data_IF_952353476988
#
_entry.id   IF_952353476988
#
_cell.length_a   1.000
_cell.length_b   1.000
_cell.length_c   1.000
_cell.angle_alpha   90.00
_cell.angle_beta   90.00
_cell.angle_gamma   90.00
#
_symmetry.space_group_name_H-M   'P 1'
#
loop_
_entity.id
_entity.type
_entity.pdbx_description
1 polymer ?
#
# COMPACT_ATOMS: atom_id res chain seq x y z
N UNK A 1 24.12 7.61 1.09
CA UNK A 1 22.51 7.65 -0.07
C UNK A 1 23.42 6.80 -1.65
N UNK A 2 22.89 5.64 -1.30
CA UNK A 2 23.34 4.90 -2.78
C UNK A 2 22.62 5.48 -4.17
N UNK A 3 21.38 6.08 -4.23
CA UNK A 3 20.81 6.71 -5.37
C UNK A 3 22.05 8.17 -5.54
N UNK A 4 21.82 8.76 -4.59
CA UNK A 4 22.65 9.72 -4.85
C UNK A 4 23.84 10.28 -5.13
N UNK A 5 24.86 8.87 -4.93
CA UNK A 5 26.04 8.26 -4.98
C UNK A 5 26.56 7.77 -6.79
N UNK A 6 25.48 7.30 -7.51
CA UNK A 6 25.19 6.56 -8.53
C UNK A 6 24.76 7.70 -9.60
N UNK A 7 24.03 8.88 -9.19
CA UNK A 7 23.26 9.82 -9.74
C UNK A 7 23.22 10.98 -9.68
N UNK A 8 24.64 11.22 -9.19
CA UNK A 8 25.06 12.65 -8.44
C UNK A 8 24.08 13.76 -8.15
N UNK A 9 22.82 13.21 -7.47
CA UNK A 9 21.65 13.94 -7.28
C UNK A 9 20.66 13.57 -5.98
N UNK A 10 19.90 14.49 -5.37
CA UNK A 10 19.58 13.46 -4.71
C UNK A 10 17.77 12.89 -5.22
N UNK A 11 17.36 11.66 -4.75
CA UNK A 11 16.11 11.12 -5.05
C UNK A 11 15.20 12.26 -5.33
N UNK A 12 14.91 12.63 -4.20
CA UNK A 12 13.67 13.66 -4.29
C UNK A 12 12.87 13.65 -2.77
N UNK A 13 11.99 14.20 -2.51
CA UNK A 13 11.45 14.41 -1.04
C UNK A 13 10.05 13.62 -1.04
N UNK A 14 10.35 12.22 -0.15
CA UNK A 14 9.20 11.74 0.33
C UNK A 14 9.26 10.05 -0.55
N UNK A 15 10.34 9.51 -0.47
CA UNK A 15 9.97 8.26 -1.23
C UNK A 15 9.27 7.61 -0.69
N UNK A 16 8.00 7.10 -1.31
CA UNK A 16 6.75 6.58 -0.67
C UNK A 16 6.63 5.10 -0.47
N UNK A 17 6.94 4.48 -1.60
CA UNK A 17 6.42 3.52 -2.40
C UNK A 17 7.85 2.55 -3.34
N UNK A 18 8.54 1.57 -3.64
CA UNK A 18 8.95 1.25 -4.20
C UNK A 18 8.49 -0.54 -4.72
N UNK A 19 8.55 -0.77 -5.80
CA UNK A 19 8.74 -2.04 -6.25
C UNK A 19 10.27 -2.66 -7.24
N UNK A 20 10.21 -3.85 -7.22
CA UNK A 20 11.18 -4.62 -8.00
C UNK A 20 10.09 -5.27 -8.90
N UNK A 21 10.04 -4.93 -10.46
CA UNK A 21 9.73 -5.67 -11.49
C UNK A 21 10.70 -6.16 -12.76
N UNK A 22 11.04 -7.36 -12.65
CA UNK A 22 11.95 -7.23 -14.36
C UNK A 22 13.48 -6.85 -14.01
N UNK A 23 13.83 -7.39 -12.79
CA UNK A 23 15.52 -6.54 -12.79
C UNK A 23 15.33 -5.19 -12.32
N UNK A 24 14.53 -4.41 -12.80
CA UNK A 24 14.43 -2.97 -12.09
C UNK A 24 14.13 -2.51 -10.92
N UNK A 25 13.86 -1.58 -10.51
CA UNK A 25 12.96 -0.98 -9.12
C UNK A 25 12.87 -0.02 -9.63
N UNK A 26 11.42 0.35 -9.57
CA UNK A 26 10.44 1.44 -9.92
C UNK A 26 10.39 2.48 -8.59
N UNK A 27 10.79 3.10 -8.22
CA UNK A 27 10.33 4.07 -6.99
C UNK A 27 9.31 5.41 -7.28
N UNK A 28 8.00 5.43 -6.28
CA UNK A 28 7.31 6.70 -6.25
C UNK A 28 7.95 7.22 -5.25
N UNK A 29 7.63 8.70 -5.59
CA UNK A 29 8.71 9.94 -4.95
C UNK A 29 7.39 10.99 -4.52
N UNK A 30 6.62 11.03 -3.91
CA UNK A 30 5.04 11.42 -3.24
C UNK A 30 5.68 12.93 -3.56
N UNK A 31 5.72 13.84 -2.48
CA UNK A 31 5.97 15.09 -2.96
C UNK A 31 7.02 16.02 -3.95
N UNK A 32 7.98 14.89 -3.99
CA UNK A 32 9.09 15.79 -5.79
C UNK A 32 7.79 15.24 -6.84
N UNK A 33 6.33 14.47 -6.81
CA UNK A 33 6.05 13.77 -7.86
C UNK A 33 6.33 13.18 -8.75
N UNK A 34 7.26 12.73 -8.74
CA UNK A 34 8.19 11.45 -9.58
C UNK A 34 7.70 10.20 -9.27
N UNK A 35 7.87 9.42 -10.51
CA UNK A 35 8.28 8.01 -10.52
C UNK A 35 9.23 7.95 -11.07
N UNK A 36 10.11 6.73 -10.69
CA UNK A 36 11.44 6.49 -11.13
C UNK A 36 11.91 4.83 -11.56
N UNK A 37 12.48 5.16 -12.14
CA UNK A 37 12.96 3.71 -12.87
C UNK A 37 14.59 3.26 -12.61
N UNK A 38 14.77 2.42 -12.10
CA UNK A 38 15.90 2.26 -11.51
C UNK A 38 16.81 0.75 -12.06
N UNK A 39 18.29 0.82 -12.15
CA UNK A 39 18.61 -0.47 -12.30
C UNK A 39 18.93 -0.96 -10.97
N UNK A 40 19.01 -2.12 -10.64
CA UNK A 40 19.07 -2.97 -9.06
C UNK A 40 20.60 -2.23 -8.47
N UNK A 41 21.18 -1.72 -9.28
CA UNK A 41 22.47 -1.05 -8.80
C UNK A 41 22.41 0.94 -8.48
N UNK A 42 20.84 1.02 -8.78
CA UNK A 42 20.45 1.59 -8.16
C UNK A 42 20.49 3.31 -9.64
N UNK A 43 21.00 2.93 -9.97
CA UNK A 43 21.39 3.50 -11.26
C UNK A 43 19.72 3.85 -12.39
N UNK A 44 19.53 5.62 -12.45
CA UNK A 44 18.53 6.07 -12.88
C UNK A 44 18.75 5.56 -14.16
N UNK A 45 17.23 5.20 -15.41
CA UNK A 45 17.33 4.97 -16.32
C UNK A 45 16.29 5.81 -17.22
N UNK A 46 15.10 6.07 -15.94
CA UNK A 46 14.01 7.09 -16.91
C UNK A 46 13.42 7.30 -15.69
N UNK A 47 12.83 8.49 -15.34
CA UNK A 47 11.52 9.22 -15.32
C UNK A 47 10.64 9.84 -15.32
N UNK A 48 9.15 10.18 -15.05
CA UNK A 48 8.34 10.59 -15.07
C UNK A 48 7.96 11.57 -13.83
N UNK A 49 7.25 12.96 -14.07
CA UNK A 49 6.92 13.50 -13.34
C UNK A 49 5.42 14.12 -13.57
N UNK A 50 4.83 13.78 -12.15
CA UNK A 50 3.34 13.88 -11.92
C UNK A 50 3.22 15.50 -12.14
N UNK A 51 1.89 15.76 -12.93
CA UNK A 51 1.14 16.96 -13.24
C UNK A 51 0.26 17.20 -11.96
N UNK A 52 -0.10 18.27 -12.22
CA UNK A 52 -1.04 18.57 -10.70
C UNK A 52 -2.30 18.23 -10.94
N UNK A 53 -3.12 17.56 -12.08
CA UNK A 53 -3.97 17.10 -12.38
C UNK A 53 -3.80 15.60 -11.47
N UNK A 54 -2.95 15.13 -11.79
CA UNK A 54 -2.63 13.43 -11.10
C UNK A 54 -2.54 13.66 -9.62
N UNK A 55 -2.30 14.96 -9.28
CA UNK A 55 -1.64 15.10 -7.93
C UNK A 55 -0.15 14.46 -7.34
N UNK A 56 -0.43 13.86 -6.41
CA UNK A 56 0.79 13.52 -5.77
C UNK A 56 0.63 12.03 -5.63
N UNK A 57 1.36 11.37 -6.28
CA UNK A 57 2.08 9.54 -6.43
C UNK A 57 1.97 8.96 -5.14
N UNK A 58 1.24 8.26 -4.80
CA UNK A 58 1.25 7.00 -3.76
C UNK A 58 2.07 6.04 -3.65
N UNK A 59 1.52 5.36 -4.00
CA UNK A 59 1.81 3.71 -4.43
C UNK A 59 1.85 3.21 -5.98
N UNK A 60 2.82 1.83 -5.96
CA UNK A 60 2.54 1.72 -7.68
C UNK A 60 2.62 0.14 -7.52
N UNK A 61 2.02 -0.71 -8.03
CA UNK A 61 1.60 -2.17 -8.66
C UNK A 61 2.35 -2.33 -9.98
N UNK A 62 2.70 -3.88 -10.04
CA UNK A 62 3.34 -3.92 -11.66
C UNK A 62 2.45 -5.34 -12.20
N UNK A 63 1.93 -5.61 -13.22
CA UNK A 63 1.67 -6.56 -13.80
C UNK A 63 1.55 -6.72 -15.52
N UNK A 64 1.91 -8.05 -15.90
CA UNK A 64 2.05 -7.75 -17.79
C UNK A 64 2.92 -6.53 -18.17
N UNK A 65 3.69 -6.57 -17.77
CA UNK A 65 4.62 -5.24 -17.98
C UNK A 65 4.25 -3.63 -18.23
N UNK A 66 3.16 -3.68 -17.83
CA UNK A 66 2.27 -2.69 -16.84
C UNK A 66 2.38 -1.91 -15.70
N UNK A 67 3.01 -0.94 -15.43
CA UNK A 67 2.82 -0.58 -13.86
C UNK A 67 1.51 0.63 -13.69
N UNK A 68 1.12 0.38 -12.94
CA UNK A 68 -0.25 1.57 -11.92
C UNK A 68 0.12 2.13 -11.27
N UNK A 69 0.17 3.01 -11.25
CA UNK A 69 0.56 3.92 -10.07
C UNK A 69 -0.77 4.76 -8.92
N UNK A 70 -0.96 4.92 -7.67
CA UNK A 70 -2.11 5.95 -7.00
C UNK A 70 -1.79 7.37 -7.16
N UNK A 71 -2.47 8.09 -7.26
CA UNK A 71 -2.74 9.46 -7.48
C UNK A 71 -3.64 10.25 -6.60
N UNK A 72 -2.89 11.33 -5.63
CA UNK A 72 -4.19 11.65 -5.02
C UNK A 72 -5.07 12.77 -5.16
N UNK A 73 -4.80 13.17 -7.14
CA UNK A 73 -6.07 13.45 -7.59
C UNK A 73 -7.26 12.74 -7.80
N UNK A 74 -7.42 11.20 -7.56
CA UNK A 74 -8.05 10.55 -7.49
C UNK A 74 -8.11 9.86 -8.82
N UNK A 75 -6.91 9.42 -8.93
CA UNK A 75 -6.90 8.58 -10.70
C UNK A 75 -5.61 7.25 -10.00
N UNK A 76 -6.04 6.40 -10.73
CA UNK A 76 -4.60 5.66 -11.51
C UNK A 76 -3.68 5.90 -12.45
N UNK A 77 -2.81 5.85 -12.69
CA UNK A 77 -2.06 5.79 -13.77
C UNK A 77 -1.31 4.88 -14.30
N UNK A 78 -1.57 4.91 -15.40
CA UNK A 78 -0.40 3.62 -15.75
C UNK A 78 0.44 4.02 -16.75
N UNK A 79 1.64 2.83 -16.36
CA UNK A 79 2.37 3.60 -17.71
C UNK A 79 3.28 2.01 -18.32
N UNK A 80 4.00 1.72 -19.07
CA UNK A 80 5.01 0.67 -19.68
C UNK A 80 5.81 0.59 -18.81
N UNK A 81 6.33 -0.63 -18.47
CA UNK A 81 7.18 -0.81 -18.02
C UNK A 81 8.36 -0.81 -18.12
N UNK A 82 8.89 -0.86 -19.84
CA UNK A 82 10.35 -1.15 -20.30
C UNK A 82 10.61 0.77 -20.38
N UNK A 83 9.70 1.44 -21.31
CA UNK A 83 10.25 2.52 -21.49
C UNK A 83 8.95 3.61 -20.44
N UNK A 84 8.98 3.52 -19.40
CA UNK A 84 8.21 4.43 -18.77
C UNK A 84 6.93 5.25 -19.27
N UNK A 85 6.56 4.79 -20.16
CA UNK A 85 5.57 5.95 -20.98
C UNK A 85 4.46 5.82 -20.73
N UNK A 86 4.10 7.38 -20.22
CA UNK A 86 2.40 7.53 -19.82
C UNK A 86 1.16 7.29 -20.55
N UNK A 87 0.64 6.17 -20.10
CA UNK A 87 -0.18 5.47 -21.32
C UNK A 87 -1.60 6.20 -21.09
N UNK A 88 -2.23 6.53 -20.25
CA UNK A 88 -3.39 7.18 -19.51
C UNK A 88 -3.45 6.72 -17.80
N UNK A 89 -4.54 7.55 -17.92
CA UNK A 89 -5.59 7.41 -16.43
C UNK A 89 -6.85 6.85 -16.32
N UNK A 90 -7.39 6.23 -15.40
CA UNK A 90 -8.43 6.05 -14.75
C UNK A 90 -9.08 6.67 -13.21
N UNK A 91 -10.49 7.55 -13.46
CA UNK A 91 -10.70 7.55 -12.02
C UNK A 91 -11.37 6.92 -11.47
N UNK A 92 -10.37 6.80 -10.15
CA UNK A 92 -11.22 6.24 -8.83
C UNK A 92 -11.53 6.80 -7.72
N UNK A 93 -12.20 6.94 -6.77
CA UNK A 93 -12.64 7.43 -5.36
C UNK A 93 -11.52 8.24 -5.02
N UNK A 94 -11.75 8.90 -3.96
CA UNK A 94 -10.96 10.44 -3.50
C UNK A 94 -8.99 9.34 -2.86
N UNK A 95 -8.42 10.35 -2.98
CA UNK A 95 -7.36 9.71 -2.25
C UNK A 95 -6.93 8.34 -2.20
N UNK A 96 -6.17 7.67 -3.18
CA UNK A 96 -5.91 6.63 -3.16
C UNK A 96 -5.25 6.32 -2.55
N UNK A 97 -4.72 5.45 -1.88
CA UNK A 97 -3.49 4.63 -1.01
C UNK A 97 -3.19 3.59 -1.67
N UNK A 98 -2.84 2.56 -0.88
CA UNK A 98 -2.19 1.15 -1.24
C UNK A 98 -2.89 0.44 -2.50
N UNK A 99 -1.75 -0.18 -3.80
CA UNK A 99 -2.60 -0.31 -4.43
C UNK A 99 -2.44 -1.98 -4.79
N UNK A 100 -2.68 -2.85 -5.46
CA UNK A 100 -2.43 -4.61 -5.61
C UNK A 100 -3.02 -4.66 -6.89
N UNK A 101 -2.99 -5.32 -7.81
CA UNK A 101 -3.07 -6.68 -9.19
C UNK A 101 -3.18 -7.67 -9.09
N UNK A 102 -4.12 -8.61 -9.55
CA UNK A 102 -4.29 -9.56 -8.78
C UNK A 102 -5.38 -10.16 -10.15
N UNK A 103 -4.20 -11.13 -11.04
CA UNK A 103 -5.11 -12.06 -12.46
C UNK A 103 -5.95 -10.71 -12.99
N UNK A 104 -5.33 -9.69 -13.40
CA UNK A 104 -6.19 -8.62 -14.70
C UNK A 104 -6.51 -7.74 -13.73
N UNK A 105 -7.01 -7.72 -12.66
CA UNK A 105 -7.81 -6.85 -11.67
C UNK A 105 -6.91 -6.31 -10.81
N UNK A 106 -7.11 -4.67 -10.47
CA UNK A 106 -6.89 -3.34 -9.62
C UNK A 106 -7.86 -3.59 -8.54
N UNK A 107 -6.89 -3.47 -7.76
CA UNK A 107 -7.75 -2.60 -6.09
C UNK A 107 -7.18 -2.07 -5.25
N UNK A 108 -7.55 -0.95 -5.11
CA UNK A 108 -7.12 0.39 -4.17
C UNK A 108 -8.15 0.66 -3.22
N UNK A 109 -7.16 0.70 -1.94
CA UNK A 109 -8.41 1.26 -0.86
C UNK A 109 -7.70 3.22 -0.87
N UNK A 110 -9.52 3.72 -1.25
CA UNK A 110 -9.50 5.19 -0.80
C UNK A 110 -9.85 5.58 0.20
N UNK A 111 -8.81 6.22 0.94
CA UNK A 111 -8.58 6.53 2.25
C UNK A 111 -9.59 8.51 2.22
N UNK A 112 -9.74 9.51 1.39
CA UNK A 112 -10.64 10.49 0.91
C UNK A 112 -9.77 11.22 2.14
N UNK A 113 -8.65 11.10 2.44
CA UNK A 113 -7.74 12.10 3.24
C UNK A 113 -8.22 11.66 4.86
N UNK A 114 -8.60 10.68 4.98
CA UNK A 114 -9.07 10.23 6.86
C UNK A 114 -10.64 10.34 6.56
N UNK A 115 -11.28 10.77 5.25
CA UNK A 115 -12.83 10.59 5.53
C UNK A 115 -13.51 9.60 4.50
N UNK A 116 -12.36 8.76 3.84
CA UNK A 116 -13.29 7.80 3.09
C UNK A 116 -12.81 6.13 3.63
N UNK A 117 -13.76 5.58 3.22
CA UNK A 117 -14.05 3.98 3.12
C UNK A 117 -14.45 3.06 2.01
N UNK A 118 -13.61 3.21 1.15
CA UNK A 118 -13.87 2.87 -0.30
C UNK A 118 -12.70 1.83 -0.82
N UNK A 119 -13.13 0.95 -1.27
CA UNK A 119 -12.42 -0.16 -2.50
C UNK A 119 -12.43 0.48 -3.45
N UNK A 120 -11.47 1.07 -4.47
CA UNK A 120 -12.11 1.39 -6.19
C UNK A 120 -11.39 -0.03 -6.67
N UNK A 121 -12.20 -1.03 -7.49
CA UNK A 121 -11.95 -2.20 -8.35
C UNK A 121 -12.04 -1.37 -9.96
N UNK A 122 -10.11 -1.54 -10.26
CA UNK A 122 -10.59 -1.37 -12.25
C UNK A 122 -9.67 -2.82 -12.64
N UNK A 123 -10.46 -3.17 -14.27
CA UNK A 123 -10.02 -4.38 -14.93
C UNK A 123 -8.79 -3.60 -15.49
N UNK A 124 -7.70 -4.05 -15.72
CA UNK A 124 -6.72 -3.65 -16.50
C UNK A 124 -6.33 -3.75 -17.86
N UNK A 125 -7.80 -4.78 -18.51
CA UNK A 125 -7.48 -4.42 -19.50
C UNK A 125 -8.46 -3.34 -20.31
N UNK A 126 -9.18 -3.39 -19.94
CA UNK A 126 -10.30 -1.99 -20.20
C UNK A 126 -9.48 -0.40 -19.77
N UNK A 127 -8.88 -0.65 -18.90
CA UNK A 127 -7.96 0.41 -17.74
C UNK A 127 -9.67 1.01 -17.23
N UNK A 128 -10.17 0.57 -16.96
CA UNK A 128 -11.54 1.23 -16.42
C UNK A 128 -12.19 0.57 -15.12
N UNK A 129 -12.56 1.43 -14.69
CA UNK A 129 -13.67 0.83 -12.59
C UNK A 129 -14.61 0.32 -13.51
N UNK A 130 -14.20 -1.07 -12.89
CA UNK A 130 -15.52 -1.69 -12.71
C UNK A 130 -16.48 -2.05 -11.32
N UNK A 131 -16.34 -1.61 -10.19
CA UNK A 131 -16.91 -1.37 -9.11
C UNK A 131 -16.02 -0.60 -7.85
N UNK A 132 -17.22 -0.06 -6.75
CA UNK A 132 -16.60 0.09 -6.45
C UNK A 132 -17.02 -0.09 -4.71
N UNK A 133 -16.37 -0.54 -3.74
CA UNK A 133 -17.33 -1.15 -2.65
C UNK A 133 -16.95 -0.55 -1.26
N UNK A 134 -17.86 -0.12 0.26
CA UNK A 134 -17.40 -0.17 1.15
C UNK A 134 -16.38 -0.91 1.96
N UNK A 135 -15.73 -0.51 2.79
CA UNK A 135 -14.80 -1.45 3.71
C UNK A 135 -14.66 -0.49 5.15
N UNK A 136 -13.49 -0.40 5.31
CA UNK A 136 -13.20 0.22 6.80
C UNK A 136 -13.40 1.66 6.74
N UNK A 137 -13.19 2.56 7.22
CA UNK A 137 -13.25 3.68 7.62
C UNK A 137 -11.78 3.87 7.29
N UNK A 138 -11.21 5.05 6.66
CA UNK A 138 -9.55 5.79 6.04
C UNK A 138 -8.73 4.45 6.30
N UNK A 139 -9.17 3.46 4.94
CA UNK A 139 -8.38 2.41 4.69
C UNK A 139 -7.02 2.94 4.09
N UNK A 140 -5.74 1.87 4.54
CA UNK A 140 -4.60 2.84 4.22
C UNK A 140 -3.56 1.56 3.58
N UNK A 141 -3.61 0.29 3.87
CA UNK A 141 -3.28 -0.72 3.37
C UNK A 141 -4.64 -1.76 2.93
N UNK A 142 -3.82 -2.30 1.68
CA UNK A 142 -4.63 -3.35 1.16
C UNK A 142 -3.50 -4.71 0.54
N UNK A 143 -4.42 -6.16 0.93
CA UNK A 143 -2.84 -7.03 0.17
C UNK A 143 -4.15 -8.36 0.25
N UNK A 144 -3.54 -8.92 -0.52
CA UNK A 144 -4.36 -10.01 -1.50
C UNK A 144 -3.37 -11.74 -0.83
N UNK A 145 -4.33 -12.59 -1.04
CA UNK A 145 -3.14 -13.79 -0.96
C UNK A 145 -4.66 -14.89 -0.93
N UNK A 146 -4.65 -15.95 -1.74
CA UNK A 146 -5.27 -16.94 -2.43
C UNK A 146 -6.77 -16.69 -2.25
N UNK A 147 -7.02 -15.67 -3.04
CA UNK A 147 -8.59 -14.84 -3.50
C UNK A 147 -9.15 -13.98 -1.63
N UNK A 148 -7.83 -14.35 -1.03
CA UNK A 148 -8.35 -14.09 0.00
C UNK A 148 -8.01 -11.35 0.33
N UNK A 149 -9.24 -10.89 0.46
CA UNK A 149 -8.52 -9.48 0.36
C UNK A 149 -8.31 -9.18 2.24
N UNK A 150 -6.81 -8.42 2.40
CA UNK A 150 -6.72 -8.17 3.45
C UNK A 150 -7.40 -6.74 3.44
N UNK A 151 -7.61 -5.70 4.66
CA UNK A 151 -7.59 -4.21 4.30
C UNK A 151 -7.22 -3.84 5.67
N UNK A 152 -6.35 -2.90 5.88
CA UNK A 152 -5.99 -2.30 7.17
C UNK A 152 -6.31 -0.71 7.19
N UNK A 153 -7.16 -0.16 8.53
CA UNK A 153 -7.69 1.15 8.03
C UNK A 153 -7.30 1.70 9.81
N UNK A 154 -7.30 3.02 9.58
CA UNK A 154 -6.79 4.29 10.84
C UNK A 154 -8.03 4.26 11.55
N UNK A 155 -9.31 4.51 10.72
CA UNK A 155 -10.25 4.79 11.70
C UNK A 155 -10.45 6.69 11.25
N UNK A 156 -11.82 6.79 11.54
CA UNK A 156 -11.39 8.24 11.68
C UNK A 156 -11.45 9.11 12.83
N UNK A 157 -10.72 9.92 12.12
CA UNK A 157 -10.53 10.79 13.45
C UNK A 157 -11.14 11.49 14.49
N UNK A 158 -11.18 11.03 15.66
CA UNK A 158 -12.24 12.09 15.74
C UNK A 158 -11.17 13.70 16.84
N UNK A 159 -11.77 14.47 16.58
CA UNK A 159 -11.48 15.89 16.86
C UNK A 159 -11.60 16.29 18.84
N UNK A 160 -12.41 15.75 19.16
CA UNK A 160 -13.11 15.84 21.04
C UNK A 160 -11.96 14.90 21.73
N UNK A 161 -11.56 13.38 20.84
CA UNK A 161 -10.95 12.68 21.83
C UNK A 161 -9.61 12.96 21.70
N UNK A 162 -8.91 12.89 20.45
CA UNK A 162 -7.57 13.43 19.43
C UNK A 162 -7.23 11.42 19.24
N UNK A 163 -8.51 10.98 19.09
CA UNK A 163 -8.26 9.20 19.08
C UNK A 163 -8.76 9.19 17.80
N UNK A 164 -8.46 7.99 17.04
CA UNK A 164 -8.51 7.04 15.60
C UNK A 164 -9.12 5.58 16.28
N UNK A 165 -9.48 4.75 16.05
CA UNK A 165 -10.17 3.58 16.16
C UNK A 165 -9.37 2.56 15.18
N UNK A 166 -8.33 2.24 14.82
CA UNK A 166 -7.26 1.29 14.02
C UNK A 166 -8.05 0.27 13.91
N UNK A 167 -8.11 -0.43 12.84
CA UNK A 167 -8.81 -1.71 12.36
C UNK A 167 -8.13 -2.63 11.35
N UNK A 168 -8.71 -3.94 11.39
CA UNK A 168 -8.27 -4.33 10.07
C UNK A 168 -9.46 -5.44 9.73
N UNK A 169 -9.53 -6.32 8.55
CA UNK A 169 -10.61 -7.01 7.95
C UNK A 169 -10.20 -7.23 7.00
N UNK A 170 -11.09 -8.92 6.62
CA UNK A 170 -11.15 -9.44 5.32
C UNK A 170 -12.24 -9.44 4.37
N UNK A 171 -12.12 -9.32 3.35
CA UNK A 171 -13.46 -9.00 2.13
C UNK A 171 -13.61 -10.53 1.94
N UNK A 172 -14.88 -10.64 1.87
CA UNK A 172 -15.73 -11.68 1.44
C UNK A 172 -15.63 -11.49 0.03
N UNK A 173 -14.97 -12.36 -0.85
CA UNK A 173 -14.81 -12.06 -2.16
C UNK A 173 -16.31 -12.17 -3.25
N UNK A 174 -16.91 -12.78 -2.60
CA UNK A 174 -18.30 -13.16 -3.15
C UNK A 174 -19.64 -12.39 -3.04
N UNK A 175 -19.71 -11.76 -1.62
CA UNK A 175 -20.87 -10.68 -1.22
C UNK A 175 -19.90 -9.69 -0.68
N UNK A 176 -18.78 -9.34 -0.68
CA UNK A 176 -18.20 -8.14 -1.01
C UNK A 176 -18.15 -7.11 0.42
N UNK A 177 -18.37 -7.76 0.97
CA UNK A 177 -18.76 -7.30 2.62
C UNK A 177 -17.41 -7.87 3.52
N UNK A 178 -16.43 -6.50 4.11
CA UNK A 178 -15.53 -6.37 4.94
C UNK A 178 -15.76 -6.77 6.25
N UNK A 179 -15.21 -7.99 6.75
CA UNK A 179 -15.29 -8.77 8.27
C UNK A 179 -14.23 -7.90 8.87
N UNK A 180 -14.84 -7.48 10.28
CA UNK A 180 -13.69 -7.31 10.45
C UNK A 180 -12.43 -8.47 11.69
N UNK A 181 -11.25 -8.17 11.60
CA UNK A 181 -10.58 -9.43 12.52
C UNK A 181 -11.04 -8.56 13.57
N UNK A 182 -11.32 -9.15 14.89
CA UNK A 182 -11.51 -8.41 16.08
C UNK A 182 -10.79 -8.04 16.91
N UNK A 183 -10.31 -7.51 17.83
CA UNK A 183 -9.24 -6.88 18.73
C UNK A 183 -7.50 -6.57 18.14
N UNK A 184 -7.77 -6.34 16.27
CA UNK A 184 -6.30 -6.15 15.86
C UNK A 184 -6.47 -4.58 15.43
N UNK A 185 -4.98 -4.20 15.55
CA UNK A 185 -5.16 -2.86 15.03
C UNK A 185 -3.66 -2.22 14.37
N UNK A 186 -3.47 -3.30 13.32
CA UNK A 186 -2.19 -2.86 12.97
C UNK A 186 -1.44 -2.24 12.19
N UNK A 187 -0.46 -1.81 12.51
CA UNK A 187 0.42 -0.94 11.42
C UNK A 187 1.21 -0.89 9.76
N UNK A 188 1.12 -2.22 10.06
CA UNK A 188 1.55 -2.98 9.03
C UNK A 188 1.13 -4.17 8.82
N UNK A 189 0.56 -4.94 7.38
CA UNK A 189 -0.25 -6.06 7.15
C UNK A 189 0.68 -6.43 5.74
N UNK A 190 1.03 -7.94 5.82
CA UNK A 190 1.55 -8.87 5.20
C UNK A 190 0.80 -10.37 5.02
N UNK A 191 0.27 -10.35 4.14
CA UNK A 191 -0.46 -11.59 3.23
C UNK A 191 -0.08 -12.88 2.42
N UNK A 192 0.46 -14.06 3.47
CA UNK A 192 1.32 -15.14 2.54
C UNK A 192 0.73 -16.55 2.84
N UNK A 193 0.52 -16.93 2.24
CA UNK A 193 -0.04 -18.77 2.49
C UNK A 193 -1.44 -18.97 3.58
N UNK A 194 -2.20 -18.25 2.64
CA UNK A 194 -3.85 -18.19 3.74
C UNK A 194 -3.82 -17.14 5.41
N UNK A 195 -2.37 -16.95 5.26
CA UNK A 195 -2.20 -16.15 6.31
C UNK A 195 -2.16 -14.53 6.39
N UNK A 196 -2.83 -13.75 7.47
CA UNK A 196 -2.15 -11.99 7.35
C UNK A 196 -1.16 -12.09 8.45
N UNK A 197 -0.34 -11.94 8.39
CA UNK A 197 0.80 -11.47 9.31
C UNK A 197 1.05 -9.67 9.75
N UNK A 198 0.54 -9.63 10.97
CA UNK A 198 0.26 -8.58 11.30
C UNK A 198 1.47 -7.72 12.27
N UNK A 199 1.72 -6.33 12.33
CA UNK A 199 2.48 -5.98 13.19
C UNK A 199 1.66 -4.35 13.34
N UNK A 200 1.92 -4.73 14.60
CA UNK A 200 0.77 -3.16 15.60
C UNK A 200 2.21 -2.63 16.03
N UNK A 201 2.65 -1.45 16.14
CA UNK A 201 3.43 0.05 16.70
C UNK A 201 2.97 0.83 17.53
N UNK A 202 2.96 0.60 18.58
CA UNK A 202 2.58 1.63 19.86
C UNK A 202 3.30 2.56 20.27
N UNK A 203 3.04 4.17 20.64
CA UNK A 203 3.84 4.94 21.32
C UNK A 203 3.06 5.55 22.60
N UNK A 204 2.82 4.90 23.25
CA UNK A 204 2.27 5.46 24.67
C UNK A 204 2.62 6.51 25.01
N UNK A 205 4.00 7.38 24.84
CA UNK A 205 4.50 7.95 25.33
C UNK A 205 5.13 9.39 24.23
N UNK A 206 5.20 8.95 23.04
CA UNK A 206 5.63 9.32 22.31
C UNK A 206 7.55 9.13 22.00
N UNK A 207 7.79 8.56 22.86
CA UNK A 207 9.24 8.45 23.38
C UNK A 207 9.58 6.57 23.32
N UNK A 208 8.55 5.88 23.48
CA UNK A 208 8.53 4.21 23.71
C UNK A 208 8.20 3.65 22.67
N UNK A 209 8.48 2.80 21.79
CA UNK A 209 7.76 1.59 21.08
C UNK A 209 7.59 0.47 20.96
N UNK A 210 6.28 -0.19 21.29
CA UNK A 210 6.26 -1.26 21.55
C UNK A 210 5.80 -1.87 20.44
N UNK A 211 6.07 -3.32 19.66
CA UNK A 211 6.02 -3.41 18.39
C UNK A 211 5.33 -4.90 18.87
N UNK A 212 4.42 -5.40 18.56
CA UNK A 212 3.87 -6.52 18.90
C UNK A 212 3.44 -7.29 17.49
N UNK A 213 3.24 -9.08 17.24
CA UNK A 213 2.85 -9.62 15.73
C UNK A 213 2.06 -10.38 16.32
N UNK A 214 1.44 -10.67 15.40
CA UNK A 214 0.12 -11.65 15.82
C UNK A 214 -0.06 -11.98 13.85
N UNK A 215 -0.81 -13.55 13.62
CA UNK A 215 -1.14 -14.17 12.86
C UNK A 215 -2.48 -14.40 12.76
N UNK A 216 -3.26 -14.09 11.60
CA UNK A 216 -4.64 -14.60 11.27
C UNK A 216 -4.30 -15.41 10.23
N UNK A 217 -5.26 -16.58 10.60
CA UNK A 217 -5.40 -17.93 10.00
C UNK A 217 -6.86 -17.72 9.42
N UNK A 218 -6.71 -17.29 7.46
CA UNK A 218 -8.02 -17.44 7.10
C UNK A 218 -8.68 -18.82 7.23
N UNK A 219 -7.74 -19.82 7.09
CA UNK A 219 -9.04 -20.86 7.18
C UNK A 219 -9.67 -21.48 8.69
N UNK A 220 -8.81 -20.87 9.28
CA UNK A 220 -9.33 -21.01 10.97
C UNK A 220 -10.31 -20.36 11.35
N UNK A 221 -10.16 -18.61 10.91
CA UNK A 221 -10.47 -17.50 11.19
C UNK A 221 -9.77 -17.19 12.87
N UNK A 222 -8.98 -17.62 13.42
CA UNK A 222 -7.75 -17.67 14.61
C UNK A 222 -6.86 -16.83 14.23
N UNK A 223 -6.98 -16.04 15.56
CA UNK A 223 -5.66 -15.06 15.89
C UNK A 223 -4.61 -15.11 16.77
N UNK A 224 -3.40 -15.98 16.74
CA UNK A 224 -2.60 -16.25 17.62
C UNK A 224 -1.38 -14.71 17.58
N UNK A 225 -0.52 -15.17 18.83
CA UNK A 225 0.87 -14.40 18.80
C UNK A 225 1.87 -14.94 18.09
N UNK A 226 2.35 -14.17 17.46
CA UNK A 226 3.82 -14.77 16.92
C UNK A 226 5.03 -14.11 17.77
N UNK A 227 5.45 -15.13 18.42
CA UNK A 227 6.80 -14.49 18.94
C UNK A 227 8.09 -14.71 18.24
N UNK A 228 8.65 -13.66 17.70
CA UNK A 228 9.67 -13.65 17.17
C UNK A 228 11.13 -13.71 17.91
N UNK A 229 11.26 -15.18 18.96
CA UNK A 229 11.80 -15.37 19.68
C UNK A 229 13.38 -15.88 18.89
N UNK A 230 13.98 -16.23 17.56
CA UNK A 230 13.96 -16.54 16.92
C UNK A 230 14.89 -15.69 15.91
N UNK A 231 14.28 -13.77 15.51
CA UNK A 231 14.82 -13.05 14.90
C UNK A 231 16.17 -12.51 16.28
N UNK A 232 17.13 -12.37 14.59
CA UNK A 232 18.22 -11.49 15.76
C UNK A 232 18.19 -10.18 16.47
N UNK A 233 18.67 -9.59 17.58
CA UNK A 233 18.45 -8.77 18.63
C UNK A 233 18.59 -7.49 17.97
N UNK A 234 19.45 -7.26 16.43
CA UNK A 234 19.73 -6.43 15.59
C UNK A 234 18.29 -6.31 15.08
N UNK A 235 17.72 -6.98 14.52
CA UNK A 235 16.25 -6.79 14.21
C UNK A 235 15.22 -6.82 14.67
N UNK A 236 15.67 -6.54 15.88
CA UNK A 236 14.08 -5.96 16.73
C UNK A 236 14.78 -4.87 17.42
N UNK A 237 15.77 -4.57 17.25
CA UNK A 237 16.07 -3.29 18.23
C UNK A 237 15.85 -1.87 17.11
N UNK A 238 15.21 -1.78 16.15
CA UNK A 238 14.57 -0.51 15.80
C UNK A 238 13.34 -1.34 14.72
N UNK A 239 12.72 0.08 13.91
CA UNK A 239 11.91 0.03 13.39
C UNK A 239 11.90 -0.89 12.21
N UNK A 240 10.98 -2.29 12.62
CA UNK A 240 10.65 -3.14 11.58
C UNK A 240 10.08 -2.45 10.44
N UNK A 241 10.47 -2.56 8.92
CA UNK A 241 10.19 -2.31 7.86
C UNK A 241 10.00 -3.45 7.09
N UNK A 242 8.50 -3.77 7.16
CA UNK A 242 7.91 -4.65 6.01
C UNK A 242 7.32 -4.48 4.93
#
# INVERSE_FOLDING_TARGET
DIYETQNGRKLGDTANDMIEEDGYIYVVVNVSKLLLKLTGAGVEVARFSFTEELGEPRNVAAENGKLYVTCYGGYIARFDCETLAYEGKVKVDSNPEQIIVHDGTLYTVCSGLGTGNTISVVDTKNFSVSKSYQTLDNPYAIQEDNGNIYVAAYGFYDPMTWTSTPSVGVINPTTKKTTQIEGMAPTRILAVDDKLYMCTSVTPDWISYTTTFSIYDAKTGKVSSWNLKDIPSELTSGNVYM
#
